data_IF_456579848450
#
_entry.id   IF_456579848450
#
_cell.length_a   1.000
_cell.length_b   1.000
_cell.length_c   1.000
_cell.angle_alpha   90.00
_cell.angle_beta   90.00
_cell.angle_gamma   90.00
#
_symmetry.space_group_name_H-M   'P 1'
#
loop_
_entity.id
_entity.type
_entity.pdbx_description
1 polymer ?
#
# COMPACT_ATOMS: atom_id res chain seq x y z
N UNK A 1 -3.64 2.08 -17.92
CA UNK A 1 -2.59 1.89 -16.63
C UNK A 1 -3.28 1.31 -16.03
N UNK A 2 -3.41 -0.17 -15.23
CA UNK A 2 -3.38 -1.25 -14.46
C UNK A 2 -4.00 -0.23 -12.81
N UNK A 3 -4.76 -0.14 -12.85
CA UNK A 3 -5.72 0.14 -11.30
C UNK A 3 -5.35 -0.87 -10.04
N UNK A 4 -4.97 -0.75 -8.89
CA UNK A 4 -4.92 -1.26 -8.02
C UNK A 4 -6.59 -1.42 -7.66
N UNK A 5 -7.15 -2.86 -7.75
CA UNK A 5 -8.41 -3.49 -7.80
C UNK A 5 -8.61 -3.97 -5.81
N UNK A 6 -9.36 -3.13 -5.18
CA UNK A 6 -9.62 -3.80 -3.77
C UNK A 6 -11.26 -4.45 -3.71
N UNK A 7 -11.14 -5.93 -3.67
CA UNK A 7 -12.29 -6.60 -3.25
C UNK A 7 -12.64 -6.31 -1.42
N UNK A 8 -14.06 -5.99 -1.61
CA UNK A 8 -15.09 -5.55 -0.67
C UNK A 8 -16.32 -5.82 -0.50
N UNK A 9 -16.77 -6.62 0.32
CA UNK A 9 -18.09 -6.83 0.39
C UNK A 9 -19.03 -5.37 0.79
N UNK A 10 -20.08 -5.19 0.17
CA UNK A 10 -20.87 -4.14 0.91
C UNK A 10 -21.27 -4.57 2.26
N UNK A 11 -21.00 -3.27 3.32
CA UNK A 11 -21.08 -3.23 4.59
C UNK A 11 -22.95 -3.29 5.28
N UNK A 12 -23.63 -2.97 4.48
CA UNK A 12 -25.09 -3.32 4.39
C UNK A 12 -25.99 -4.57 4.30
N UNK A 13 -25.25 -4.75 2.68
CA UNK A 13 -26.15 -6.05 2.47
C UNK A 13 -25.74 -7.19 1.37
N UNK A 14 -23.95 -7.06 1.69
CA UNK A 14 -23.05 -8.19 1.54
C UNK A 14 -22.62 -8.08 -0.27
N UNK A 15 -23.63 -7.31 -0.95
CA UNK A 15 -23.41 -7.23 -2.42
C UNK A 15 -21.59 -7.05 -2.50
N UNK A 16 -21.10 -7.86 -3.62
CA UNK A 16 -19.62 -7.27 -4.26
C UNK A 16 -19.41 -6.12 -4.37
N UNK A 17 -18.35 -5.42 -4.48
CA UNK A 17 -17.84 -4.57 -4.66
C UNK A 17 -16.27 -4.45 -5.08
N UNK A 18 -15.75 -4.31 -6.34
CA UNK A 18 -14.31 -3.53 -6.61
C UNK A 18 -14.34 -2.06 -6.20
N UNK A 19 -13.30 -1.78 -5.33
CA UNK A 19 -12.77 -0.20 -5.13
C UNK A 19 -11.37 -0.22 -5.59
N UNK A 20 -11.21 1.29 -6.11
CA UNK A 20 -10.23 1.22 -6.13
C UNK A 20 -9.31 2.09 -4.94
N UNK A 21 -7.77 2.15 -5.40
CA UNK A 21 -6.95 2.73 -4.36
C UNK A 21 -7.63 4.20 -3.78
N UNK A 22 -8.07 4.53 -4.58
CA UNK A 22 -8.55 6.15 -4.29
C UNK A 22 -9.40 6.13 -4.15
N UNK A 23 -10.32 5.36 -3.75
CA UNK A 23 -12.17 4.87 -3.49
C UNK A 23 -11.65 5.35 -1.68
N UNK A 24 -12.88 6.69 -1.87
CA UNK A 24 -13.19 6.81 -0.10
C UNK A 24 -14.65 6.32 -0.15
N UNK A 25 -15.28 7.03 -0.84
CA UNK A 25 -16.61 7.64 -0.97
C UNK A 25 -17.07 5.85 -2.06
N UNK A 26 -17.84 5.09 -1.52
CA UNK A 26 -18.26 3.98 -1.80
C UNK A 26 -20.49 3.95 -1.72
N UNK A 27 -20.55 4.19 -3.05
CA UNK A 27 -22.20 3.83 -3.35
C UNK A 27 -22.37 2.43 -4.01
N UNK A 28 -22.88 1.32 -2.98
CA UNK A 28 -23.68 0.27 -3.48
C UNK A 28 -24.66 0.31 -4.15
N UNK A 29 -24.65 -0.03 -5.72
CA UNK A 29 -25.14 -0.28 -6.53
C UNK A 29 -26.67 -1.27 -6.38
N UNK A 30 -26.59 -2.13 -5.05
CA UNK A 30 -27.61 -2.70 -4.62
C UNK A 30 -28.50 -2.08 -3.96
N UNK A 31 -27.94 -1.89 -2.98
CA UNK A 31 -28.86 -0.96 -1.55
C UNK A 31 -29.00 0.38 -1.43
N UNK A 32 -27.97 0.85 -2.21
CA UNK A 32 -27.90 2.17 -2.53
C UNK A 32 -27.29 3.15 -1.36
N UNK A 33 -26.55 2.23 -0.25
CA UNK A 33 -25.97 3.02 0.43
C UNK A 33 -24.69 3.04 0.22
N UNK A 34 -24.44 4.78 0.89
CA UNK A 34 -23.07 5.30 0.56
C UNK A 34 -22.29 5.09 1.67
N UNK A 35 -20.96 4.15 1.82
CA UNK A 35 -20.37 4.60 2.31
C UNK A 35 -19.12 5.14 2.26
N UNK A 36 -18.60 5.74 3.68
CA UNK A 36 -17.10 6.16 3.68
C UNK A 36 -16.04 5.35 4.39
N UNK A 37 -14.97 5.22 3.61
CA UNK A 37 -14.55 4.34 3.97
C UNK A 37 -13.11 4.83 4.73
N UNK A 38 -12.79 5.01 6.32
CA UNK A 38 -11.96 5.95 7.06
C UNK A 38 -11.06 4.87 7.69
N UNK A 39 -9.88 5.26 7.56
CA UNK A 39 -8.76 4.46 8.72
C UNK A 39 -8.46 5.24 9.73
N UNK A 40 -7.84 4.75 10.67
CA UNK A 40 -7.42 5.65 11.75
C UNK A 40 -5.49 6.36 11.24
N UNK A 41 -4.62 5.38 10.46
CA UNK A 41 -3.73 5.36 10.51
C UNK A 41 -3.31 4.92 9.03
N UNK A 42 -3.42 3.94 8.56
CA UNK A 42 -3.37 3.23 7.05
C UNK A 42 -3.98 2.00 6.74
N UNK A 43 -4.49 2.23 5.32
CA UNK A 43 -4.86 1.05 5.29
C UNK A 43 -3.83 -0.33 5.19
N UNK A 44 -4.48 -1.04 5.47
CA UNK A 44 -3.90 -2.70 5.48
C UNK A 44 -4.58 -3.70 4.09
N UNK A 45 -3.39 -4.26 3.62
CA UNK A 45 -4.35 -4.66 2.37
C UNK A 45 -3.63 -6.12 2.66
N UNK A 46 -4.16 -7.11 1.66
CA UNK A 46 -3.24 -8.94 1.77
C UNK A 46 -3.83 -9.14 0.32
N UNK A 47 -2.12 -9.80 -0.54
CA UNK A 47 -2.59 -10.21 -1.57
C UNK A 47 -2.95 -11.52 -1.58
N UNK A 48 -3.90 -12.62 -2.46
CA UNK A 48 -4.61 -13.46 -2.68
C UNK A 48 -3.22 -14.33 -2.74
N UNK A 49 -3.64 -14.84 -1.76
CA UNK A 49 -2.52 -16.24 -1.71
C UNK A 49 -3.39 -17.85 -1.45
N UNK A 50 -2.77 -18.32 -1.94
CA UNK A 50 -3.13 -19.87 -2.35
C UNK A 50 -3.12 -20.89 -0.29
N UNK A 51 -4.20 -21.39 -0.40
CA UNK A 51 -4.37 -21.81 1.27
C UNK A 51 -4.48 -23.26 0.66
N UNK A 52 -3.13 -23.93 0.25
CA UNK A 52 -2.86 -25.42 0.20
C UNK A 52 -3.90 -26.15 1.80
N UNK A 53 -4.38 -27.15 1.55
CA UNK A 53 -4.84 -27.79 2.98
C UNK A 53 -3.91 -28.53 3.82
N UNK A 54 -4.15 -28.29 5.16
CA UNK A 54 -3.00 -28.63 5.95
C UNK A 54 -1.70 -27.90 6.23
N UNK A 55 -1.78 -27.01 5.70
CA UNK A 55 -0.30 -25.66 5.71
C UNK A 55 -0.68 -24.67 6.64
N UNK A 56 -0.11 -24.13 7.51
CA UNK A 56 -0.26 -22.83 8.51
C UNK A 56 0.17 -21.60 6.92
N UNK A 57 -0.66 -20.79 6.68
CA UNK A 57 -0.33 -19.40 6.27
C UNK A 57 0.33 -18.67 7.06
N UNK A 58 1.32 -18.26 6.40
CA UNK A 58 2.17 -17.09 6.95
C UNK A 58 2.30 -16.17 6.59
N UNK A 59 1.57 -14.38 6.54
CA UNK A 59 1.47 -13.37 5.57
C UNK A 59 2.42 -12.38 6.26
N UNK A 60 3.86 -12.04 5.34
CA UNK A 60 4.78 -11.07 5.32
C UNK A 60 3.91 -10.02 5.11
N UNK A 61 4.18 -8.73 6.04
CA UNK A 61 4.24 -7.60 5.65
C UNK A 61 4.95 -6.47 4.91
N UNK A 62 4.66 -5.98 3.98
CA UNK A 62 5.59 -4.67 2.80
C UNK A 62 5.12 -3.51 3.26
N UNK A 63 6.02 -2.47 3.39
CA UNK A 63 5.55 -1.34 3.80
C UNK A 63 5.19 -0.65 1.94
N UNK A 64 4.39 -0.24 1.52
CA UNK A 64 4.13 0.25 0.54
C UNK A 64 4.14 2.05 0.07
N UNK A 65 4.65 2.83 -0.72
CA UNK A 65 4.38 4.16 -0.44
C UNK A 65 3.89 4.78 -1.88
N UNK A 66 3.32 5.20 -2.54
CA UNK A 66 2.81 5.93 -3.91
C UNK A 66 2.83 7.10 -3.75
N UNK A 67 3.15 7.79 -4.40
CA UNK A 67 2.96 9.37 -4.38
C UNK A 67 4.03 10.14 -5.32
N UNK A 68 4.10 11.44 -5.23
CA UNK A 68 4.74 12.44 -6.49
C UNK A 68 6.06 12.87 -4.87
N UNK A 69 7.37 13.21 -5.71
CA UNK A 69 8.44 13.64 -5.01
C UNK A 69 8.46 14.55 -5.86
N UNK A 70 8.01 16.18 -5.53
CA UNK A 70 8.67 16.63 -6.03
C UNK A 70 9.83 18.09 -5.91
N UNK A 71 10.80 18.08 -6.77
CA UNK A 71 11.97 18.74 -6.05
C UNK A 71 12.52 20.53 -7.09
N UNK A 72 13.06 21.00 -6.24
CA UNK A 72 13.20 22.45 -7.14
C UNK A 72 14.80 22.08 -6.96
N UNK A 73 15.17 22.58 -8.27
CA UNK A 73 16.76 22.48 -9.03
C UNK A 73 16.91 23.58 -9.08
N UNK A 74 18.24 24.58 -9.22
CA UNK A 74 18.48 25.92 -9.77
C UNK A 74 17.86 26.16 -11.39
N UNK A 75 17.84 25.14 -12.22
CA UNK A 75 17.26 25.13 -13.35
C UNK A 75 15.45 25.31 -13.31
N UNK A 76 15.12 25.04 -12.21
CA UNK A 76 13.73 24.60 -12.29
C UNK A 76 13.14 24.09 -11.57
N UNK A 77 11.82 23.42 -11.31
CA UNK A 77 10.79 22.06 -10.61
C UNK A 77 10.83 21.31 -11.52
N UNK A 78 11.56 20.01 -10.94
CA UNK A 78 11.20 19.22 -11.72
C UNK A 78 10.14 17.87 -10.40
N UNK A 79 9.90 16.38 -11.11
CA UNK A 79 8.60 15.58 -10.50
C UNK A 79 9.14 14.21 -10.39
N UNK A 80 9.03 13.44 -9.75
CA UNK A 80 9.30 12.19 -9.76
C UNK A 80 7.95 11.47 -9.16
N UNK A 81 7.70 10.47 -10.09
CA UNK A 81 6.18 9.13 -9.80
C UNK A 81 7.05 8.56 -8.74
N UNK A 82 6.39 8.00 -7.68
CA UNK A 82 6.80 7.07 -7.24
C UNK A 82 6.00 5.50 -6.77
N UNK A 83 6.27 4.35 -7.06
CA UNK A 83 5.62 3.55 -6.33
C UNK A 83 6.34 2.29 -6.53
N UNK A 84 6.59 1.88 -4.82
CA UNK A 84 7.64 1.52 -4.53
C UNK A 84 7.14 0.46 -2.98
N UNK A 85 7.31 -0.97 -3.17
CA UNK A 85 7.36 -1.96 -1.66
C UNK A 85 8.55 -2.28 -1.13
N UNK A 86 9.02 -1.87 -0.21
CA UNK A 86 9.48 -2.70 0.83
C UNK A 86 8.98 -3.55 2.16
N UNK A 87 10.13 -4.42 1.94
CA UNK A 87 9.78 -5.63 3.24
C UNK A 87 10.38 -4.46 4.45
N UNK A 88 9.16 -5.08 5.74
CA UNK A 88 8.45 -4.19 6.86
C UNK A 88 8.84 -5.11 7.92
N UNK A 89 9.88 -6.85 7.50
CA UNK A 89 10.85 -7.85 8.55
C UNK A 89 12.19 -7.51 8.38
N UNK A 90 12.79 -8.03 9.12
CA UNK A 90 14.39 -8.17 9.25
C UNK A 90 14.46 -9.82 9.11
N UNK A 91 13.66 -10.79 8.93
CA UNK A 91 13.73 -12.02 8.93
C UNK A 91 14.25 -12.19 7.22
N UNK A 92 15.45 -13.28 7.24
CA UNK A 92 16.02 -13.53 6.10
C UNK A 92 15.52 -14.78 5.92
N UNK A 93 15.20 -15.56 4.61
CA UNK A 93 15.59 -14.87 3.61
C UNK A 93 14.30 -14.26 2.64
N UNK A 94 13.64 -12.87 2.53
CA UNK A 94 12.36 -12.57 2.03
C UNK A 94 13.18 -11.55 1.03
N UNK A 95 12.27 -11.37 0.02
CA UNK A 95 12.50 -10.47 -0.99
C UNK A 95 12.60 -8.93 -0.61
N UNK A 96 13.38 -8.29 -1.03
CA UNK A 96 12.93 -6.97 -0.49
C UNK A 96 12.16 -6.01 -0.83
N UNK A 97 11.27 -6.40 -2.11
CA UNK A 97 9.99 -6.11 -2.71
C UNK A 97 9.12 -7.11 -3.25
N UNK A 98 7.82 -6.26 -3.27
CA UNK A 98 6.98 -7.09 -4.03
C UNK A 98 6.73 -7.12 -5.18
N UNK A 99 7.86 -6.49 -6.04
CA UNK A 99 7.52 -6.42 -7.65
C UNK A 99 6.55 -5.78 -7.98
N UNK A 100 5.56 -6.31 -9.15
CA UNK A 100 4.63 -5.84 -9.59
C UNK A 100 3.28 -6.70 -9.08
N UNK A 101 3.33 -7.67 -8.52
CA UNK A 101 2.40 -8.25 -7.92
C UNK A 101 1.39 -7.16 -7.47
N UNK A 102 1.39 -6.51 -6.93
CA UNK A 102 0.25 -5.19 -6.16
C UNK A 102 -0.32 -5.02 -7.25
N UNK A 103 -0.10 -4.33 -8.91
CA UNK A 103 -0.74 -4.23 -9.35
C UNK A 103 -1.17 -5.05 -10.49
N UNK A 104 -1.06 -6.18 -10.48
CA UNK A 104 -1.81 -7.58 -10.73
C UNK A 104 -2.88 -8.68 -10.24
N UNK A 105 -3.12 -7.93 -9.54
CA UNK A 105 -3.53 -9.09 -8.10
C UNK A 105 -4.57 -8.21 -7.40
N UNK A 106 -6.20 -8.41 -7.53
CA UNK A 106 -7.25 -8.28 -6.45
C UNK A 106 -6.42 -8.47 -5.13
N UNK A 107 -6.73 -7.11 -4.58
CA UNK A 107 -6.66 -7.22 -3.06
C UNK A 107 -7.79 -7.33 -2.31
N UNK A 108 -7.48 -7.40 -1.07
CA UNK A 108 -8.75 -7.20 0.17
C UNK A 108 -7.62 -6.58 1.68
N UNK A 109 -9.16 -5.84 1.74
CA UNK A 109 -8.44 -5.42 3.20
C UNK A 109 -8.10 -6.42 4.32
N UNK A 110 -7.47 -6.21 5.26
CA UNK A 110 -7.12 -7.73 6.26
C UNK A 110 -8.33 -7.13 7.32
N UNK A 111 -8.82 -8.61 7.84
CA UNK A 111 -9.98 -8.42 8.34
C UNK A 111 -9.22 -9.44 9.94
N UNK A 112 -9.65 -9.02 11.20
CA UNK A 112 -9.42 -10.00 11.88
C UNK A 112 -9.55 -11.75 11.88
N UNK A 113 -10.65 -12.02 11.18
CA UNK A 113 -11.33 -12.81 11.36
C UNK A 113 -10.48 -13.79 9.95
N UNK A 114 -9.39 -13.28 9.08
CA UNK A 114 -8.79 -14.19 8.11
C UNK A 114 -7.89 -15.27 9.15
N UNK A 115 -7.78 -16.04 8.18
CA UNK A 115 -6.97 -17.09 8.91
C UNK A 115 -5.37 -17.14 8.42
N UNK A 116 -4.41 -17.53 9.49
CA UNK A 116 -3.25 -17.33 9.63
C UNK A 116 -2.36 -16.07 9.93
N UNK A 117 -1.60 -16.27 10.40
CA UNK A 117 -0.02 -15.84 11.12
C UNK A 117 0.08 -14.33 10.29
N UNK A 118 -0.15 -13.07 11.31
CA UNK A 118 0.24 -12.26 10.37
C UNK A 118 1.61 -11.77 10.80
N UNK A 119 2.73 -11.46 10.54
CA UNK A 119 3.80 -10.74 10.77
C UNK A 119 3.70 -9.39 11.22
N UNK A 120 4.39 -8.80 12.01
CA UNK A 120 4.04 -7.06 12.77
C UNK A 120 5.39 -6.64 11.96
N UNK A 121 5.22 -5.66 11.31
CA UNK A 121 6.55 -5.04 11.12
C UNK A 121 7.48 -5.04 11.79
N UNK A 122 8.59 -5.12 11.68
CA UNK A 122 9.91 -4.71 12.68
C UNK A 122 9.97 -3.08 12.58
N UNK A 123 9.47 -2.14 11.53
CA UNK A 123 9.39 -0.72 12.07
C UNK A 123 8.29 -0.07 12.14
N UNK A 124 8.53 1.42 12.73
CA UNK A 124 7.29 2.45 12.67
C UNK A 124 6.77 2.61 11.55
N UNK A 125 5.32 2.77 11.44
CA UNK A 125 5.34 3.87 9.55
C UNK A 125 6.69 5.20 9.47
N UNK A 126 6.62 5.89 11.14
CA UNK A 126 7.18 6.94 10.71
C UNK A 126 8.54 7.06 10.02
N UNK A 127 9.16 5.63 10.66
CA UNK A 127 11.00 5.55 10.74
C UNK A 127 11.01 5.17 9.33
N UNK A 128 10.09 4.39 8.82
CA UNK A 128 9.88 3.87 7.36
C UNK A 128 9.58 4.93 6.79
N UNK A 129 9.00 5.95 6.69
CA UNK A 129 8.61 6.83 5.70
C UNK A 129 10.03 7.78 6.15
N UNK A 130 9.89 8.17 7.02
CA UNK A 130 11.94 8.83 7.02
C UNK A 130 13.20 8.08 6.40
N UNK A 131 12.95 6.97 6.37
CA UNK A 131 14.14 6.11 5.59
C UNK A 131 13.57 6.15 4.45
N UNK A 132 12.77 5.90 3.95
CA UNK A 132 12.23 6.36 2.52
C UNK A 132 12.81 7.82 1.65
N UNK A 133 12.76 8.50 2.51
CA UNK A 133 12.93 9.92 1.98
C UNK A 133 14.47 10.19 1.56
N UNK A 134 14.84 9.58 2.40
CA UNK A 134 16.73 9.81 2.61
C UNK A 134 16.79 8.99 1.70
N UNK A 135 16.10 8.33 1.10
CA UNK A 135 16.76 7.20 -0.30
C UNK A 135 16.60 7.73 -1.56
N UNK A 136 15.20 8.78 -1.18
CA UNK A 136 15.24 8.91 -2.68
C UNK A 136 15.71 10.16 -2.97
N UNK A 137 16.14 11.42 -1.99
CA UNK A 137 16.87 12.90 -1.23
C UNK A 137 17.82 12.28 -2.04
N UNK A 138 18.86 11.05 -1.88
CA UNK A 138 20.07 10.70 -2.04
C UNK A 138 19.93 10.54 -3.82
N UNK A 139 18.98 9.99 -4.67
CA UNK A 139 19.28 9.33 -5.57
C UNK A 139 18.83 11.21 -6.63
N UNK A 140 18.76 12.01 -6.28
CA UNK A 140 18.33 13.08 -6.76
C UNK A 140 19.23 14.17 -7.52
N UNK A 141 18.95 14.37 -8.88
CA UNK A 141 20.24 15.55 -9.03
C UNK A 141 20.66 16.51 -7.74
N UNK A 142 22.32 16.91 -8.24
CA UNK A 142 22.58 18.12 -7.51
C UNK A 142 22.53 19.64 -7.75
N UNK A 143 23.00 20.39 -7.22
CA UNK A 143 22.14 20.80 -5.87
C UNK A 143 20.77 20.86 -5.64
N UNK A 144 19.87 20.36 -4.35
CA UNK A 144 18.75 20.15 -4.23
C UNK A 144 17.96 21.51 -3.37
N UNK A 145 17.65 22.69 -4.17
CA UNK A 145 17.40 23.52 -3.26
C UNK A 145 15.80 23.39 -1.88
N UNK A 146 15.01 22.27 -2.53
CA UNK A 146 14.26 22.28 -1.81
C UNK A 146 13.42 20.79 -2.38
N UNK A 147 12.76 20.00 -1.22
CA UNK A 147 12.01 18.93 -2.01
C UNK A 147 11.15 18.95 -1.38
N UNK A 148 9.28 18.05 -1.72
CA UNK A 148 8.09 17.73 -0.76
C UNK A 148 7.67 16.48 -1.69
N UNK A 149 6.86 15.78 -1.03
CA UNK A 149 5.69 14.72 -1.10
C UNK A 149 4.49 15.48 -1.66
N UNK A 150 3.89 15.19 -2.64
CA UNK A 150 2.40 15.67 -2.72
C UNK A 150 1.80 14.31 -3.55
N UNK A 151 0.42 14.34 -2.36
CA UNK A 151 -0.77 13.07 -2.91
C UNK A 151 -0.04 11.75 -2.30
N UNK A 152 0.94 11.21 -1.77
CA UNK A 152 1.50 10.32 -0.86
C UNK A 152 -0.09 9.52 -0.33
N UNK A 153 0.07 8.56 -0.54
CA UNK A 153 -0.45 7.20 0.01
C UNK A 153 0.53 6.17 0.12
N UNK A 154 0.44 6.08 1.70
CA UNK A 154 1.21 4.50 2.28
C UNK A 154 0.30 3.67 2.80
N UNK A 155 0.51 2.35 2.41
CA UNK A 155 -0.01 1.37 2.95
C UNK A 155 0.60 0.11 3.09
N UNK A 156 0.41 -0.68 4.16
CA UNK A 156 0.62 -2.09 4.82
C UNK A 156 0.33 -3.12 3.85
N UNK A 157 1.05 -3.99 2.89
CA UNK A 157 0.83 -5.21 2.46
C UNK A 157 1.39 -6.49 2.36
N UNK A 158 0.51 -7.20 2.70
CA UNK A 158 0.71 -8.72 3.34
C UNK A 158 0.73 -9.82 2.08
N UNK A 159 1.70 -10.30 2.11
CA UNK A 159 1.98 -11.27 0.70
C UNK A 159 2.55 -12.63 1.65
#
# INVERSE_FOLDING_TARGET
MTSFQIEQACPQCGAPADLEETDRLFACPFCRVTSLLLTRDYFRYVLPARNPAGKDLVYVPYWRFKGILLFSLPAGVEYKFIDVSHCATDVPPLPVTLGLRSQALKLKFVAPEMPGRFVRPARSFDDTLAAFNRRFSQALPRPILHSAHLGESMSLMYS
#
